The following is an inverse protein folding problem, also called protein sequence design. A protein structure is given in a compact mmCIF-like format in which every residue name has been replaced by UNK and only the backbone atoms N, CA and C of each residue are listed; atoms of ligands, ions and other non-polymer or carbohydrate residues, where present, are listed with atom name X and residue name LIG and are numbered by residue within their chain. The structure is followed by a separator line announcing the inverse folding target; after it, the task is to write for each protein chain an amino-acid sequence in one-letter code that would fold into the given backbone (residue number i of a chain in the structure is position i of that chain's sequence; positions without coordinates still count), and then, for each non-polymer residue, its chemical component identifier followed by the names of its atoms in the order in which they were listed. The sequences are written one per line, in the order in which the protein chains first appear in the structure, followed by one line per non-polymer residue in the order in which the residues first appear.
data_IF_970262480097
#
_entry.id   IF_970262480097
#
_cell.length_a   1.000
_cell.length_b   1.000
_cell.length_c   1.000
_cell.angle_alpha   90.00
_cell.angle_beta   90.00
_cell.angle_gamma   90.00
#
_symmetry.space_group_name_H-M   'P 1'
#
loop_
_entity.id
_entity.type
_entity.pdbx_description
1 polymer ?
#
# COMPACT_ATOMS: atom_id res chain seq x y z
N UNK A 1 -5.42 13.33 4.74
CA UNK A 1 -3.99 13.30 3.40
C UNK A 1 -2.99 12.35 4.56
N UNK A 2 -2.24 12.58 5.49
CA UNK A 2 -1.73 11.97 6.47
C UNK A 2 -1.87 10.79 6.74
N UNK A 3 -3.24 11.16 7.41
CA UNK A 3 -4.86 10.23 8.71
C UNK A 3 -4.41 8.92 7.73
N UNK A 4 -4.59 9.12 6.29
CA UNK A 4 -5.22 8.00 5.69
C UNK A 4 -4.00 7.23 5.04
N UNK A 5 -3.11 7.80 5.09
CA UNK A 5 -1.38 6.99 4.22
C UNK A 5 -0.88 6.35 5.99
N UNK A 6 -1.25 7.10 7.40
CA UNK A 6 -1.04 6.16 8.49
C UNK A 6 -2.00 5.11 8.60
N UNK A 7 -3.02 5.28 8.43
CA UNK A 7 -4.18 3.70 8.87
C UNK A 7 -3.75 3.04 7.60
N UNK A 8 -3.76 2.94 5.79
CA UNK A 8 -2.73 2.43 5.17
C UNK A 8 -1.46 1.57 5.76
N UNK A 9 -0.67 2.33 6.30
CA UNK A 9 0.52 1.72 6.73
C UNK A 9 0.53 0.06 7.73
N UNK A 10 -0.62 1.50 9.37
CA UNK A 10 -0.98 0.17 10.15
C UNK A 10 -2.06 -0.90 9.51
N UNK A 11 -2.70 -0.63 8.59
CA UNK A 11 -3.39 -2.11 7.58
C UNK A 11 -2.48 -3.19 7.50
N UNK A 12 -1.32 -2.18 6.45
CA UNK A 12 -0.54 -3.58 5.48
C UNK A 12 0.32 -4.21 7.04
N UNK A 13 0.75 -3.32 7.91
CA UNK A 13 1.88 -4.49 9.12
C UNK A 13 0.60 -5.14 9.68
N UNK A 14 -0.33 -4.90 10.28
CA UNK A 14 -1.47 -5.87 10.69
C UNK A 14 -1.37 -6.80 9.86
N UNK A 15 -1.87 -6.66 8.60
CA UNK A 15 -2.45 -7.73 7.94
C UNK A 15 -0.85 -8.21 7.23
N UNK A 16 0.02 -8.11 7.16
CA UNK A 16 1.44 -8.64 7.14
C UNK A 16 1.27 -9.61 8.43
N UNK A 17 1.40 -8.97 9.82
CA UNK A 17 1.26 -9.74 11.14
C UNK A 17 1.02 -10.95 11.02
N UNK A 18 -1.09 -10.89 10.77
CA UNK A 18 -1.60 -11.82 10.77
C UNK A 18 -1.33 -13.01 9.77
N UNK A 19 -1.36 -12.92 8.51
CA UNK A 19 -0.50 -13.18 7.45
C UNK A 19 0.64 -14.13 7.48
N UNK A 20 1.86 -13.49 7.89
CA UNK A 20 3.06 -14.26 8.22
C UNK A 20 2.98 -15.37 9.73
N UNK A 21 1.88 -15.19 10.63
CA UNK A 21 0.96 -15.91 11.72
C UNK A 21 0.32 -17.09 11.06
N UNK A 22 -0.55 -17.38 9.72
CA UNK A 22 -1.41 -17.99 9.49
C UNK A 22 -0.60 -18.65 8.07
N UNK A 23 0.97 -18.82 7.45
CA UNK A 23 0.80 -19.11 6.41
C UNK A 23 2.55 -19.32 6.65
N UNK A 24 2.75 -19.38 8.08
CA UNK A 24 4.02 -20.45 8.55
C UNK A 24 4.76 -21.70 8.05
N UNK A 25 4.04 -22.33 7.61
CA UNK A 25 4.43 -23.47 6.75
C UNK A 25 4.64 -22.86 5.41
N UNK A 26 4.21 -22.18 4.50
CA UNK A 26 4.71 -22.02 3.38
C UNK A 26 5.92 -21.08 3.27
N UNK A 27 6.13 -20.32 4.03
CA UNK A 27 7.31 -19.82 4.30
C UNK A 27 8.24 -20.55 4.79
N UNK A 28 8.02 -21.42 5.83
CA UNK A 28 8.89 -22.70 6.17
C UNK A 28 9.37 -23.83 4.89
N UNK A 29 8.39 -24.31 3.90
CA UNK A 29 8.69 -24.82 3.15
C UNK A 29 9.52 -24.17 1.69
N UNK A 30 9.38 -22.29 1.30
CA UNK A 30 10.06 -21.63 0.87
C UNK A 30 11.64 -21.98 1.30
N UNK A 31 11.84 -21.51 2.55
CA UNK A 31 13.17 -21.54 2.91
C UNK A 31 14.15 -22.69 3.12
N UNK A 32 13.32 -23.65 2.68
CA UNK A 32 13.97 -25.32 3.11
C UNK A 32 14.37 -25.55 1.08
N UNK A 33 13.24 -25.06 -0.05
CA UNK A 33 13.93 -25.16 -0.75
C UNK A 33 14.96 -23.75 -1.48
N UNK A 34 15.12 -23.03 -0.38
CA UNK A 34 15.96 -21.90 -0.76
C UNK A 34 17.15 -22.38 0.61
N UNK A 35 17.76 -22.75 0.82
CA UNK A 35 18.70 -22.77 1.68
C UNK A 35 19.62 -21.54 1.76
N UNK A 36 20.47 -21.09 0.66
CA UNK A 36 21.18 -20.05 0.94
C UNK A 36 20.15 -18.38 1.04
N UNK A 37 18.90 -18.47 1.15
CA UNK A 37 18.67 -17.20 1.18
C UNK A 37 18.05 -17.27 2.78
N UNK A 38 17.96 -18.58 3.25
CA UNK A 38 17.61 -18.62 4.93
C UNK A 38 19.05 -18.29 5.61
N UNK A 39 20.05 -19.02 5.06
CA UNK A 39 21.40 -18.84 5.80
C UNK A 39 21.95 -17.17 5.63
N UNK A 40 21.75 -16.86 4.36
CA UNK A 40 21.70 -14.90 4.29
C UNK A 40 20.71 -14.05 5.74
N UNK A 41 19.92 -14.38 5.52
CA UNK A 41 18.91 -13.79 6.48
C UNK A 41 19.09 -14.68 7.75
N UNK A 42 19.26 -15.47 8.73
CA UNK A 42 19.93 -16.07 9.55
C UNK A 42 21.31 -15.39 10.15
N UNK A 43 21.94 -15.04 9.43
CA UNK A 43 23.27 -14.45 9.02
C UNK A 43 23.01 -13.14 9.77
N UNK A 44 21.99 -11.93 8.58
CA UNK A 44 21.42 -10.99 8.73
C UNK A 44 20.94 -10.48 10.56
N UNK A 45 20.18 -11.41 11.07
CA UNK A 45 19.46 -11.20 12.13
C UNK A 45 20.54 -11.87 13.33
N UNK A 46 20.84 -12.75 13.15
CA UNK A 46 21.97 -13.21 14.21
C UNK A 46 22.87 -12.14 14.43
N UNK A 47 23.49 -11.05 13.32
CA UNK A 47 24.50 -10.36 13.79
C UNK A 47 24.31 -9.50 14.28
N UNK A 48 25.49 -9.21 15.42
CA UNK A 48 24.82 -8.15 16.46
C UNK A 48 25.27 -6.85 15.64
N UNK A 49 26.18 -6.36 15.01
CA UNK A 49 25.66 -5.41 14.26
C UNK A 49 24.77 -4.69 13.72
N UNK A 50 24.32 -5.56 13.15
CA UNK A 50 23.06 -4.68 12.51
C UNK A 50 22.15 -4.19 13.70
N UNK A 51 21.88 -5.75 14.74
CA UNK A 51 20.85 -5.02 15.76
C UNK A 51 21.76 -3.67 16.58
N UNK A 52 22.97 -3.98 16.68
CA UNK A 52 23.57 -2.55 17.20
C UNK A 52 23.24 -1.18 16.52
N UNK A 53 23.78 -1.49 14.91
CA UNK A 53 23.14 -0.12 14.02
C UNK A 53 21.69 0.19 13.71
N UNK A 54 20.84 -0.73 14.23
CA UNK A 54 19.06 0.03 13.94
C UNK A 54 19.03 0.09 15.08
N UNK A 55 19.62 -0.25 16.41
CA UNK A 55 19.44 0.29 17.76
C UNK A 55 20.03 1.90 18.15
N UNK A 56 21.00 2.31 17.51
CA UNK A 56 21.97 3.44 17.30
C UNK A 56 20.80 4.45 16.61
N UNK A 57 20.41 3.69 15.04
CA UNK A 57 20.02 4.74 14.16
C UNK A 57 18.38 4.90 15.07
N UNK A 58 17.86 4.03 15.96
CA UNK A 58 16.32 4.41 16.62
C UNK A 58 16.84 5.59 17.51
N UNK A 59 18.07 5.34 18.60
CA UNK A 59 18.27 6.07 19.25
C UNK A 59 18.31 7.79 19.11
N UNK A 60 19.15 7.73 17.53
CA UNK A 60 19.83 8.88 17.18
C UNK A 60 18.46 9.87 16.54
N UNK A 61 17.42 8.73 15.49
CA UNK A 61 16.42 9.53 15.78
C UNK A 61 15.14 10.16 17.08
N UNK A 62 15.40 8.71 18.09
CA UNK A 62 14.44 9.40 19.25
C UNK A 62 15.02 10.99 19.94
N UNK A 63 16.58 11.10 19.80
CA UNK A 63 17.40 12.18 20.46
C UNK A 63 17.24 12.98 19.65
N UNK A 64 16.96 12.92 18.11
CA UNK A 64 16.91 14.16 17.37
C UNK A 64 15.24 14.61 17.60
N UNK A 65 14.20 13.85 17.37
CA UNK A 65 13.24 14.11 18.01
C UNK A 65 12.71 15.51 19.16
N UNK A 66 13.65 14.89 20.16
CA UNK A 66 13.20 15.24 21.54
C UNK A 66 14.64 16.77 21.66
N UNK A 67 15.48 16.91 20.95
CA UNK A 67 16.41 18.25 21.04
C UNK A 67 15.93 19.06 20.52
N UNK A 68 15.84 20.37 21.36
CA UNK A 68 15.47 21.55 20.52
C UNK A 68 17.08 22.13 19.46
N UNK A 69 16.54 22.42 18.36
CA UNK A 69 17.49 22.42 17.33
C UNK A 69 16.91 23.80 16.55
N UNK A 70 17.86 24.42 16.34
CA UNK A 70 17.49 25.54 14.95
C UNK A 70 17.86 25.72 13.92
N UNK A 71 18.53 24.31 13.07
CA UNK A 71 18.72 23.87 12.02
C UNK A 71 17.44 23.73 11.50
N UNK A 72 17.29 24.18 10.64
CA UNK A 72 15.91 24.49 9.88
C UNK A 72 15.52 23.14 8.41
N UNK A 73 16.63 21.70 8.77
CA UNK A 73 16.59 20.17 8.33
C UNK A 73 15.79 19.69 9.42
N UNK A 74 16.49 19.40 10.41
CA UNK A 74 16.06 18.70 11.47
C UNK A 74 15.09 19.44 12.43
N UNK A 75 14.50 20.60 12.33
CA UNK A 75 13.36 21.02 12.56
C UNK A 75 12.32 20.74 11.68
N UNK A 76 12.51 20.27 10.02
CA UNK A 76 11.37 19.94 9.07
C UNK A 76 11.09 18.78 9.33
N UNK A 77 12.41 17.55 9.87
CA UNK A 77 12.48 16.29 10.28
C UNK A 77 11.53 16.43 11.44
N UNK A 78 11.36 17.17 12.51
CA UNK A 78 10.65 17.24 13.96
C UNK A 78 9.06 17.51 13.48
N UNK A 79 8.97 18.49 12.59
CA UNK A 79 7.77 18.75 12.35
C UNK A 79 6.63 17.58 11.60
N UNK A 80 7.43 17.01 10.67
CA UNK A 80 6.73 15.61 9.93
C UNK A 80 6.51 14.92 11.20
N UNK A 81 7.66 14.56 11.63
CA UNK A 81 7.33 13.54 12.79
C UNK A 81 5.96 13.66 13.70
N UNK A 82 5.71 14.77 13.91
CA UNK A 82 4.74 15.91 14.98
C UNK A 82 3.47 15.58 14.44
N UNK A 83 3.96 16.09 13.07
CA UNK A 83 2.46 15.59 11.88
C UNK A 83 1.89 14.77 12.00
N UNK A 84 3.10 13.23 11.89
CA UNK A 84 2.47 11.71 11.74
C UNK A 84 1.72 11.65 13.04
N UNK A 85 1.97 12.49 14.22
CA UNK A 85 1.39 11.75 15.47
C UNK A 85 0.32 12.52 15.58
N UNK A 86 0.15 13.70 15.19
CA UNK A 86 -1.08 14.23 15.33
C UNK A 86 -1.80 14.05 14.47
N UNK A 87 -1.64 13.24 13.60
CA UNK A 87 -2.87 12.85 12.58
C UNK A 87 -3.14 11.33 12.95
N UNK A 88 -2.31 10.57 14.04
CA UNK A 88 -2.70 9.30 14.47
C UNK A 88 -3.59 10.16 15.96
N UNK A 89 -3.57 10.47 16.37
CA UNK A 89 -4.20 11.45 17.41
C UNK A 89 -5.76 12.12 17.48
N UNK A 90 -5.82 12.82 15.83
CA UNK A 90 -6.78 13.07 14.98
C UNK A 90 -7.58 11.95 14.51
N UNK A 91 -7.53 10.48 14.18
CA UNK A 91 -8.34 9.46 14.12
C UNK A 91 -9.02 9.31 15.53
N UNK A 92 -8.50 9.11 16.45
CA UNK A 92 -9.20 8.53 17.77
C UNK A 92 -10.25 9.90 18.17
N UNK A 93 -9.45 11.13 17.74
CA UNK A 93 -11.02 12.14 18.26
C UNK A 93 -11.75 12.24 17.25
N UNK A 94 -11.90 12.19 15.83
CA UNK A 94 -12.93 11.91 15.10
C UNK A 94 -14.17 11.84 15.29
N UNK A 95 -15.89 12.35 15.00
CA UNK A 95 -16.62 11.64 15.30
C UNK A 95 -16.75 10.92 14.12
N UNK A 96 -16.80 10.39 13.53
CA UNK A 96 -16.95 9.63 12.68
C UNK A 96 -15.79 8.06 12.38
N UNK A 97 -15.06 8.06 13.52
CA UNK A 97 -13.95 7.26 13.25
C UNK A 97 -14.75 5.41 13.16
N UNK A 98 -15.66 4.97 13.69
CA UNK A 98 -16.13 3.89 12.94
C UNK A 98 -16.18 3.58 11.80
N UNK A 99 -16.82 4.63 11.02
CA UNK A 99 -17.40 4.58 9.66
C UNK A 99 -15.89 5.13 8.43
N UNK A 100 -14.85 5.47 9.35
CA UNK A 100 -13.56 5.73 8.46
C UNK A 100 -12.91 4.35 8.79
N UNK A 101 -12.94 3.79 9.75
CA UNK A 101 -12.19 2.52 10.15
C UNK A 101 -13.28 0.90 9.10
N UNK A 102 -14.77 1.35 8.93
CA UNK A 102 -15.68 0.50 8.26
C UNK A 102 -15.22 0.34 6.54
N UNK A 103 -14.65 2.00 6.31
CA UNK A 103 -14.61 2.51 4.97
C UNK A 103 -12.76 1.62 4.49
N UNK A 104 -12.14 1.97 5.54
CA UNK A 104 -10.68 1.49 5.61
C UNK A 104 -11.25 -0.22 5.15
N UNK A 105 -11.67 -1.06 6.04
CA UNK A 105 -11.76 -2.09 6.03
C UNK A 105 -12.38 -2.53 4.31
N UNK A 106 -13.15 -1.73 4.19
CA UNK A 106 -14.15 -2.11 2.64
C UNK A 106 -12.95 -2.22 1.94
N UNK A 107 -12.44 -0.41 1.49
CA UNK A 107 -11.31 -0.74 0.79
C UNK A 107 -10.14 -1.78 0.73
N UNK A 108 -9.84 -1.96 1.91
CA UNK A 108 -8.68 -3.29 1.57
C UNK A 108 -9.39 -4.48 1.29
N UNK A 109 -10.30 -4.54 1.18
CA UNK A 109 -11.15 -6.43 1.22
C UNK A 109 -11.67 -5.44 -0.52
N UNK A 110 -12.13 -4.89 -0.79
CA UNK A 110 -12.01 -4.40 -2.32
C UNK A 110 -11.17 -4.94 -2.87
N UNK A 111 -9.34 -4.75 -2.60
CA UNK A 111 -8.50 -4.59 -2.97
C UNK A 111 -7.95 -6.51 -3.02
N UNK A 112 -8.35 -6.85 -2.50
CA UNK A 112 -7.68 -8.29 -1.87
C UNK A 112 -8.96 -8.87 -2.74
N UNK A 113 -9.87 -8.75 -2.78
CA UNK A 113 -11.24 -9.22 -3.75
C UNK A 113 -10.86 -8.95 -4.87
N UNK A 114 -9.74 -8.06 -5.67
CA UNK A 114 -9.92 -7.53 -7.06
C UNK A 114 -8.89 -8.94 -7.58
N UNK A 115 -7.18 -9.07 -6.14
CA UNK A 115 -6.50 -9.73 -6.98
C UNK A 115 -6.92 -11.26 -6.57
N UNK A 116 -7.87 -11.71 -5.63
CA UNK A 116 -8.68 -12.82 -5.68
C UNK A 116 -9.24 -13.25 -7.17
N UNK A 117 -9.86 -12.45 -7.48
CA UNK A 117 -10.66 -12.62 -8.92
C UNK A 117 -9.60 -12.42 -10.06
N UNK A 118 -8.89 -11.80 -10.45
CA UNK A 118 -7.71 -11.97 -11.22
C UNK A 118 -7.14 -13.64 -11.01
N UNK A 119 -6.82 -14.02 -9.55
CA UNK A 119 -6.28 -15.20 -9.42
C UNK A 119 -7.12 -16.37 -10.31
N UNK A 120 -8.36 -16.12 -10.37
CA UNK A 120 -9.69 -17.01 -10.68
C UNK A 120 -9.40 -17.12 -11.91
N UNK A 121 -8.85 -16.00 -12.79
CA UNK A 121 -8.80 -15.67 -14.27
C UNK A 121 -8.33 -16.48 -15.03
N UNK A 122 -7.06 -17.39 -14.50
CA UNK A 122 -5.87 -17.82 -15.10
C UNK A 122 -5.89 -19.27 -14.49
N UNK A 123 -5.50 -20.23 -15.46
CA UNK A 123 -5.62 -21.88 -14.99
C UNK A 123 -4.58 -21.98 -13.83
N UNK A 124 -3.15 -21.15 -13.88
CA UNK A 124 -2.19 -22.03 -13.35
C UNK A 124 -2.76 -20.96 -11.76
N UNK A 125 -3.53 -19.87 -11.46
CA UNK A 125 -3.46 -19.54 -10.37
C UNK A 125 -5.02 -19.57 -9.69
N UNK A 126 -5.68 -20.78 -10.81
CA UNK A 126 -7.00 -20.59 -9.92
C UNK A 126 -7.20 -21.43 -8.95
N UNK A 127 -6.35 -21.95 -8.49
CA UNK A 127 -6.09 -23.34 -7.74
C UNK A 127 -5.22 -22.97 -6.27
N UNK A 128 -4.80 -21.72 -6.17
CA UNK A 128 -4.77 -21.13 -5.07
C UNK A 128 -5.82 -21.01 -3.75
N UNK A 129 -5.30 -21.53 -2.62
CA UNK A 129 -6.28 -21.04 -1.68
C UNK A 129 -6.49 -19.39 -1.35
N UNK A 130 -7.22 -19.80 -0.64
CA UNK A 130 -7.45 -18.12 0.09
C UNK A 130 -6.96 -17.51 0.98
N UNK A 131 -5.94 -18.21 1.78
CA UNK A 131 -4.53 -17.91 2.03
C UNK A 131 -3.06 -17.58 1.51
N UNK A 132 -3.17 -18.42 0.23
CA UNK A 132 -2.17 -18.30 -0.74
C UNK A 132 -2.41 -16.77 -1.33
N UNK A 133 -3.36 -16.86 -1.74
CA UNK A 133 -3.66 -15.32 -2.19
C UNK A 133 -3.82 -13.72 -1.66
N UNK A 134 -3.71 -14.52 -0.11
CA UNK A 134 -3.79 -13.45 1.02
C UNK A 134 -2.51 -12.90 0.70
N UNK A 135 -1.46 -13.99 1.17
CA UNK A 135 0.14 -14.22 1.32
C UNK A 135 0.62 -13.07 0.14
N UNK A 136 -0.09 -13.11 -1.49
CA UNK A 136 0.34 -12.65 -2.24
C UNK A 136 0.15 -11.36 -2.49
N UNK A 137 -1.43 -10.91 -1.56
CA UNK A 137 -1.54 -9.54 -1.61
C UNK A 137 -0.81 -8.84 -0.89
N UNK A 138 -0.34 -9.55 0.22
CA UNK A 138 0.15 -8.75 1.46
C UNK A 138 1.70 -8.52 0.94
N UNK A 139 1.92 -9.21 0.34
CA UNK A 139 3.77 -9.12 -0.30
C UNK A 139 3.53 -8.39 -0.82
N UNK A 140 2.34 -8.01 -2.14
CA UNK A 140 2.38 -7.19 -2.89
C UNK A 140 2.39 -5.67 -2.44
N UNK A 141 1.71 -5.52 -1.53
CA UNK A 141 1.12 -4.59 -1.05
C UNK A 141 2.32 -3.82 -0.08
N UNK A 142 3.28 -4.79 0.67
CA UNK A 142 4.73 -4.00 0.89
C UNK A 142 5.41 -4.19 -0.10
N UNK A 143 5.99 -4.31 -1.44
CA UNK A 143 5.96 -4.00 -2.72
C UNK A 143 5.58 -2.48 -2.81
N UNK A 144 4.43 -2.40 -3.06
CA UNK A 144 3.93 -0.97 -3.22
C UNK A 144 4.22 -0.02 -2.47
N UNK A 145 4.82 -0.27 -0.98
CA UNK A 145 5.07 0.61 -0.40
C UNK A 145 6.59 0.97 -0.60
N UNK A 146 7.38 0.23 -1.72
CA UNK A 146 8.82 1.19 -2.20
C UNK A 146 8.60 2.06 -2.89
N UNK A 147 9.25 3.27 -2.38
CA UNK A 147 8.93 4.21 -3.17
C UNK A 147 9.44 4.04 -4.86
N UNK A 148 8.42 3.99 -5.39
CA UNK A 148 8.74 3.47 -7.34
C UNK A 148 7.10 4.43 -7.85
N UNK A 149 7.44 4.55 -9.27
CA UNK A 149 6.57 4.89 -10.11
C UNK A 149 5.31 4.13 -10.04
N UNK A 150 4.29 4.43 -9.41
CA UNK A 150 3.10 3.61 -9.42
C UNK A 150 3.55 1.86 -9.29
N UNK A 151 4.31 1.74 -8.19
CA UNK A 151 4.78 0.64 -8.04
C UNK A 151 5.34 -0.63 -8.72
N UNK A 152 5.93 0.24 -10.54
CA UNK A 152 6.29 -0.88 -11.26
C UNK A 152 7.53 -1.09 -10.91
N UNK A 153 7.70 -2.29 -11.22
CA UNK A 153 8.94 -3.22 -10.56
C UNK A 153 8.86 -3.95 -9.35
N UNK A 154 8.71 -3.06 -8.39
CA UNK A 154 8.60 -3.74 -6.77
C UNK A 154 7.27 -4.20 -6.77
N UNK A 155 6.40 -3.88 -7.12
CA UNK A 155 4.91 -4.63 -6.65
C UNK A 155 5.08 -6.04 -7.66
N UNK A 156 5.54 -6.32 -8.88
CA UNK A 156 5.96 -7.22 -9.37
C UNK A 156 6.71 -8.02 -8.95
N UNK A 157 7.57 -7.65 -8.78
CA UNK A 157 8.62 -8.61 -7.89
C UNK A 157 8.23 -9.57 -6.43
N UNK A 158 7.44 -8.45 -5.84
CA UNK A 158 6.58 -8.89 -4.66
C UNK A 158 5.68 -10.10 -4.97
N UNK A 159 4.81 -9.67 -5.99
CA UNK A 159 3.74 -10.77 -6.63
C UNK A 159 4.17 -11.87 -7.36
N UNK A 160 5.23 -11.86 -8.17
CA UNK A 160 6.04 -13.06 -8.16
C UNK A 160 6.75 -14.36 -6.96
N UNK A 161 7.36 -13.25 -6.14
CA UNK A 161 7.88 -13.98 -5.30
C UNK A 161 6.53 -14.62 -4.26
N UNK A 162 5.47 -13.74 -4.18
CA UNK A 162 4.72 -14.27 -3.28
C UNK A 162 3.80 -15.41 -4.22
N UNK A 163 4.11 -15.62 -5.34
CA UNK A 163 3.30 -16.80 -5.79
C UNK A 163 4.37 -17.72 -6.20
N UNK A 164 5.56 -17.90 -6.37
CA UNK A 164 6.58 -18.90 -6.27
C UNK A 164 6.62 -19.28 -4.61
N UNK A 165 5.84 -18.92 -3.50
CA UNK A 165 6.01 -19.53 -2.40
C UNK A 165 4.63 -21.05 -2.52
N UNK A 166 3.83 -20.70 -3.45
CA UNK A 166 2.47 -21.40 -3.86
C UNK A 166 2.92 -22.28 -4.83
N UNK A 167 4.17 -22.71 -5.58
CA UNK A 167 4.25 -23.06 -6.65
C UNK A 167 4.09 -22.47 -7.84
N UNK A 168 3.66 -21.93 -7.78
CA UNK A 168 3.36 -20.80 -9.18
C UNK A 168 4.94 -19.81 -9.74
N UNK A 169 4.97 -20.77 -10.30
CA UNK A 169 6.88 -20.58 -10.89
C UNK A 169 8.14 -20.93 -9.77
N UNK A 170 9.40 -20.05 -10.58
CA UNK A 170 10.06 -20.22 -9.58
C UNK A 170 10.75 -18.88 -9.52
N UNK A 171 11.01 -18.58 -8.03
CA UNK A 171 11.67 -17.28 -8.06
C UNK A 171 12.99 -17.30 -7.82
N UNK A 172 13.56 -16.47 -9.25
CA UNK A 172 15.01 -16.73 -9.69
C UNK A 172 15.43 -15.12 -10.19
N UNK A 173 15.97 -14.53 -8.95
CA UNK A 173 16.14 -12.82 -9.23
C UNK A 173 17.43 -12.51 -10.23
N UNK A 174 16.13 -12.10 -11.40
CA UNK A 174 17.06 -12.11 -12.96
C UNK A 174 16.43 -12.27 -13.80
N UNK A 175 15.76 -13.74 -13.46
CA UNK A 175 15.40 -14.82 -14.37
C UNK A 175 13.94 -15.01 -13.75
N UNK A 176 12.71 -14.43 -13.96
CA UNK A 176 11.83 -14.60 -13.09
C UNK A 176 10.79 -15.46 -14.49
N UNK A 177 9.90 -16.01 -13.73
CA UNK A 177 9.10 -17.07 -14.32
C UNK A 177 8.21 -16.48 -15.06
N UNK A 178 8.17 -16.96 -16.74
CA UNK A 178 7.15 -15.85 -17.20
C UNK A 178 5.41 -15.88 -17.32
N UNK A 179 5.20 -17.46 -16.78
CA UNK A 179 3.58 -17.31 -16.26
C UNK A 179 3.12 -16.10 -15.27
N UNK A 180 4.59 -16.37 -13.99
CA UNK A 180 4.50 -15.26 -12.48
C UNK A 180 4.41 -13.49 -13.33
N UNK A 181 5.12 -13.44 -14.45
CA UNK A 181 5.73 -12.47 -14.74
C UNK A 181 4.48 -11.82 -15.49
N UNK A 182 4.11 -12.68 -16.55
CA UNK A 182 2.44 -12.14 -17.11
C UNK A 182 1.75 -11.93 -16.64
N UNK A 183 1.21 -12.79 -15.56
CA UNK A 183 0.23 -12.46 -14.61
C UNK A 183 0.51 -11.15 -13.80
N UNK A 184 1.87 -10.78 -12.62
CA UNK A 184 1.97 -9.49 -12.66
C UNK A 184 1.68 -8.24 -13.80
N UNK A 185 2.07 -8.32 -14.76
CA UNK A 185 2.07 -7.58 -15.84
C UNK A 185 0.71 -7.25 -16.08
N UNK A 186 -0.09 -8.18 -16.40
CA UNK A 186 -1.27 -7.73 -16.87
C UNK A 186 -2.48 -7.23 -15.63
N UNK A 187 -2.25 -8.10 -14.61
CA UNK A 187 -3.10 -7.21 -13.01
C UNK A 187 -2.68 -5.69 -13.12
N UNK A 188 -1.38 -6.04 -13.39
CA UNK A 188 -1.26 -4.16 -12.63
C UNK A 188 -1.48 -3.25 -14.28
N UNK A 189 -1.78 -3.89 -15.38
CA UNK A 189 -1.50 -2.96 -16.06
C UNK A 189 -2.95 -2.97 -16.45
N UNK A 190 -3.88 -3.90 -16.64
CA UNK A 190 -5.35 -4.07 -15.97
C UNK A 190 -6.17 -2.85 -15.25
N UNK A 191 -5.09 -2.84 -13.78
CA UNK A 191 -5.60 -2.15 -12.82
C UNK A 191 -5.36 -0.40 -13.53
N UNK A 192 -4.09 -0.23 -13.87
CA UNK A 192 -3.82 1.16 -14.53
C UNK A 192 -4.93 1.52 -15.13
N UNK A 193 -5.00 0.75 -15.98
CA UNK A 193 -6.20 1.06 -17.25
C UNK A 193 -7.28 1.54 -16.35
N UNK A 194 -7.72 0.37 -15.73
CA UNK A 194 -8.79 1.02 -14.80
C UNK A 194 -8.90 2.55 -14.28
N UNK A 195 -7.82 2.83 -13.57
CA UNK A 195 -7.95 4.17 -13.05
C UNK A 195 -7.48 5.15 -14.10
N UNK A 196 -7.16 4.89 -14.95
CA UNK A 196 -6.99 6.01 -16.17
C UNK A 196 -8.48 6.32 -16.46
N UNK A 197 -8.95 5.34 -16.80
CA UNK A 197 -10.71 4.92 -17.49
C UNK A 197 -11.21 6.01 -16.15
N UNK A 198 -11.23 5.88 -15.24
CA UNK A 198 -12.12 6.30 -14.00
C UNK A 198 -11.44 7.41 -13.68
N UNK A 199 -10.32 8.13 -13.94
CA UNK A 199 -9.84 8.80 -13.66
C UNK A 199 -10.19 10.25 -14.50
N UNK A 200 -10.28 9.94 -15.68
CA UNK A 200 -10.62 10.96 -16.96
C UNK A 200 -12.38 10.90 -16.72
N UNK A 201 -13.03 9.65 -16.14
CA UNK A 201 -14.33 10.22 -15.92
C UNK A 201 -14.66 11.11 -14.91
N UNK A 202 -14.32 11.05 -13.70
CA UNK A 202 -14.17 11.74 -12.57
C UNK A 202 -14.09 13.10 -13.17
N UNK A 203 -13.18 13.52 -14.05
CA UNK A 203 -12.40 14.79 -14.43
C UNK A 203 -13.17 15.27 -15.03
N UNK A 204 -13.83 14.56 -16.06
CA UNK A 204 -14.73 14.91 -16.99
C UNK A 204 -16.56 15.37 -16.30
N UNK A 205 -16.92 14.56 -15.17
CA UNK A 205 -17.79 14.96 -14.33
C UNK A 205 -17.51 16.16 -13.84
N UNK A 206 -16.62 15.91 -13.07
CA UNK A 206 -16.39 17.78 -12.07
C UNK A 206 -16.46 18.75 -12.85
N UNK A 207 -16.26 18.37 -14.26
CA UNK A 207 -15.73 19.63 -14.86
C UNK A 207 -17.31 20.06 -15.45
N UNK A 208 -18.32 19.07 -15.68
CA UNK A 208 -19.85 19.52 -15.84
C UNK A 208 -20.11 19.97 -14.54
N UNK A 209 -20.32 19.32 -13.35
CA UNK A 209 -20.57 19.85 -12.07
C UNK A 209 -20.44 21.12 -11.84
N UNK A 210 -18.94 21.69 -12.48
CA UNK A 210 -18.93 23.38 -11.82
C UNK A 210 -19.42 23.58 -13.01
N UNK A 211 -19.56 23.69 -14.03
CA UNK A 211 -20.34 24.55 -15.04
C UNK A 211 -21.77 24.62 -15.05
N UNK A 212 -22.58 23.99 -14.13
CA UNK A 212 -23.81 23.79 -13.70
C UNK A 212 -23.70 25.19 -12.31
N UNK A 213 -22.43 24.88 -11.22
CA UNK A 213 -22.42 25.30 -10.26
C UNK A 213 -22.67 27.34 -11.05
N UNK A 214 -21.52 27.26 -11.99
CA UNK A 214 -21.10 28.91 -12.14
C UNK A 214 -22.69 29.03 -12.90
N UNK A 215 -23.19 28.52 -14.04
CA UNK A 215 -24.60 28.35 -14.46
C UNK A 215 -25.45 29.19 -13.66
N UNK A 216 -25.69 28.08 -12.68
CA UNK A 216 -26.84 28.41 -11.58
C UNK A 216 -26.53 29.55 -10.91
N UNK A 217 -25.32 30.28 -10.05
CA UNK A 217 -25.19 31.76 -9.58
C UNK A 217 -25.03 32.59 -10.51
N UNK A 218 -24.96 32.39 -11.83
CA UNK A 218 -25.32 33.40 -12.98
C UNK A 218 -26.59 34.00 -13.15
N UNK A 219 -27.22 32.73 -12.92
CA UNK A 219 -29.37 32.97 -13.04
C UNK A 219 -29.82 33.32 -11.65
N UNK A 220 -29.12 33.19 -10.52
CA UNK A 220 -29.47 33.83 -9.29
C UNK A 220 -29.49 35.05 -9.09
N UNK A 221 -27.89 35.91 -9.73
CA UNK A 221 -27.50 37.00 -9.88
C UNK A 221 -28.51 37.92 -10.39
N UNK A 222 -28.84 37.49 -11.83
CA UNK A 222 -29.39 38.35 -12.98
C UNK A 222 -31.05 38.47 -12.05
N UNK A 223 -31.48 37.37 -11.70
CA UNK A 223 -32.64 37.00 -10.85
C UNK A 223 -32.90 38.30 -9.90
N UNK A 224 -31.77 38.50 -9.23
CA UNK A 224 -31.66 39.23 -7.93
C UNK A 224 -31.38 40.96 -8.10
N UNK A 225 -31.19 41.18 -9.83
CA UNK A 225 -30.51 42.24 -10.13
C UNK A 225 -32.08 42.87 -10.87
N UNK A 226 -32.92 42.20 -11.29
CA UNK A 226 -34.29 42.21 -12.20
C UNK A 226 -35.44 42.60 -11.03
N UNK A 227 -35.27 42.08 -9.90
CA UNK A 227 -36.14 42.12 -8.38
C UNK A 227 -36.00 43.69 -7.82
N UNK A 228 -34.87 44.26 -8.19
CA UNK A 228 -34.11 45.24 -7.39
C UNK A 228 -34.43 46.29 -8.58
N UNK A 229 -35.16 46.32 -9.81
CA UNK A 229 -35.45 47.54 -10.50
C UNK A 229 -37.08 47.66 -10.30
#
# INVERSE_FOLDING_TARGET
MVADRLTDTVTVLTLTLITFLLAQNAFGQFFDAYPQMKENLLNIASDARVWMGTIIVIAALGWLLIMKTENKILKKIQLMARNLWEGFAAITRMDGKWWFLLLTILIWGCYFLQLYLACQAFSFTSNLSVLAVLVVFVLSSIGMGIPTNGGLGAWHVATIFGLSLYGVGVFNPGNFDPRASAFAMLVWGFQTLLLIVLGIYAFISMAIDRQRIETGKTVVETTNDEIKL
#
